data_IF_734175127355
#
_entry.id   IF_734175127355
#
_cell.length_a   1.000
_cell.length_b   1.000
_cell.length_c   1.000
_cell.angle_alpha   90.00
_cell.angle_beta   90.00
_cell.angle_gamma   90.00
#
_symmetry.space_group_name_H-M   'P 1'
#
loop_
_entity.id
_entity.type
_entity.pdbx_description
1 polymer ?
#
# COMPACT_ATOMS: atom_id res chain seq x y z
N UNK A 1 6.57 -10.95 -50.56
CA UNK A 1 5.03 -10.70 -50.01
C UNK A 1 5.65 -11.16 -48.14
N UNK A 2 6.43 -10.15 -47.63
CA UNK A 2 7.38 -9.97 -46.53
C UNK A 2 7.02 -8.92 -45.16
N UNK A 3 6.14 -8.10 -46.23
CA UNK A 3 5.98 -7.01 -45.09
C UNK A 3 4.59 -6.47 -44.43
N UNK A 4 4.10 -7.65 -44.15
CA UNK A 4 2.64 -7.88 -43.28
C UNK A 4 3.05 -8.12 -42.43
N UNK A 5 4.03 -8.84 -41.61
CA UNK A 5 4.38 -9.67 -40.39
C UNK A 5 4.69 -8.80 -40.00
N UNK A 6 5.67 -7.58 -40.08
CA UNK A 6 6.52 -6.77 -38.85
C UNK A 6 4.84 -6.17 -38.07
N UNK A 7 3.94 -5.82 -39.04
CA UNK A 7 2.68 -5.09 -38.38
C UNK A 7 2.72 -5.67 -36.61
N UNK A 8 2.00 -6.91 -37.15
CA UNK A 8 1.41 -7.54 -36.40
C UNK A 8 1.67 -8.07 -34.50
N UNK A 9 3.31 -7.76 -35.04
CA UNK A 9 4.14 -7.76 -33.76
C UNK A 9 4.31 -7.13 -32.74
N UNK A 10 3.92 -5.62 -33.30
CA UNK A 10 3.89 -4.57 -32.39
C UNK A 10 2.41 -4.33 -31.52
N UNK A 11 1.19 -5.34 -32.02
CA UNK A 11 0.10 -5.45 -31.26
C UNK A 11 0.15 -6.30 -30.31
N UNK A 12 1.65 -7.11 -29.61
CA UNK A 12 1.47 -7.91 -28.77
C UNK A 12 2.82 -7.56 -27.95
N UNK A 13 2.80 -5.61 -28.12
CA UNK A 13 3.66 -5.03 -27.07
C UNK A 13 2.77 -4.81 -25.28
N UNK A 14 2.96 -5.82 -24.62
CA UNK A 14 2.54 -5.56 -23.34
C UNK A 14 2.55 -4.35 -23.01
N UNK A 15 1.49 -3.54 -23.07
CA UNK A 15 1.29 -2.01 -22.65
C UNK A 15 1.38 -2.64 -21.27
N UNK A 16 3.09 -2.13 -21.04
CA UNK A 16 3.91 -1.48 -19.37
C UNK A 16 2.80 -0.36 -18.74
N UNK A 17 2.10 -1.42 -17.84
CA UNK A 17 1.02 -0.87 -17.66
C UNK A 17 1.45 0.26 -16.68
N UNK A 18 1.42 1.28 -16.64
CA UNK A 18 2.23 2.35 -15.37
C UNK A 18 1.77 1.60 -14.05
N UNK A 19 3.02 1.39 -13.41
CA UNK A 19 2.72 1.02 -11.62
C UNK A 19 2.52 2.33 -11.46
N UNK A 20 1.12 2.06 -10.62
CA UNK A 20 0.32 3.02 -9.96
C UNK A 20 1.77 3.52 -8.25
N UNK A 21 1.99 2.29 -8.03
CA UNK A 21 2.63 2.45 -6.72
C UNK A 21 4.54 1.69 -6.84
N UNK A 22 5.35 2.28 -5.84
CA UNK A 22 6.48 1.82 -5.99
C UNK A 22 6.81 1.30 -4.51
N UNK A 23 7.06 0.32 -4.31
CA UNK A 23 8.11 -0.34 -3.02
C UNK A 23 9.42 0.17 -2.50
N UNK A 24 9.81 1.59 -1.82
CA UNK A 24 11.35 1.57 -1.63
C UNK A 24 11.87 1.16 -0.31
N UNK A 25 13.09 0.41 -0.56
CA UNK A 25 13.77 -0.46 0.84
C UNK A 25 15.01 0.33 0.78
N UNK A 26 14.76 0.99 1.51
CA UNK A 26 16.30 1.47 2.51
C UNK A 26 16.64 0.97 4.12
N UNK A 27 18.22 1.02 4.07
CA UNK A 27 18.78 0.46 5.51
C UNK A 27 19.61 2.02 6.04
N UNK A 28 19.28 2.16 7.10
CA UNK A 28 20.07 3.13 7.69
C UNK A 28 20.81 2.73 8.52
N UNK A 29 22.21 3.35 8.54
CA UNK A 29 23.13 2.94 10.03
C UNK A 29 22.01 4.19 11.14
N UNK A 30 21.82 2.95 12.48
CA UNK A 30 21.74 3.98 13.32
C UNK A 30 22.60 4.43 14.05
N UNK A 31 22.96 5.52 14.77
CA UNK A 31 23.61 6.05 15.58
C UNK A 31 24.70 5.14 16.82
N UNK A 32 23.96 3.81 16.93
CA UNK A 32 24.39 3.15 17.80
C UNK A 32 25.15 1.36 16.64
N UNK A 33 25.40 1.93 15.77
CA UNK A 33 26.31 1.34 14.71
C UNK A 33 24.98 0.01 14.31
N UNK A 34 23.63 -0.27 14.96
CA UNK A 34 22.58 -1.01 14.60
C UNK A 34 21.93 -0.90 12.65
N UNK A 35 21.98 -1.57 12.21
CA UNK A 35 21.01 -1.16 10.75
C UNK A 35 19.52 -1.68 11.04
N UNK A 36 18.82 -0.37 10.81
CA UNK A 36 17.34 -0.39 10.44
C UNK A 36 16.95 -0.35 9.02
N UNK A 37 16.28 -1.12 8.48
CA UNK A 37 15.67 -1.40 7.46
C UNK A 37 13.96 -0.92 7.44
N UNK A 38 14.15 0.10 6.54
CA UNK A 38 12.90 0.80 5.99
C UNK A 38 11.92 0.37 4.85
N UNK A 39 10.57 0.00 4.98
CA UNK A 39 9.98 -0.38 3.75
C UNK A 39 9.05 1.29 3.77
N UNK A 40 9.05 1.41 2.49
CA UNK A 40 8.21 2.71 2.24
C UNK A 40 7.89 2.42 0.69
N UNK A 41 6.12 2.49 1.05
CA UNK A 41 4.97 2.95 -0.30
C UNK A 41 4.57 4.11 -0.62
N UNK A 42 4.63 3.83 -1.80
CA UNK A 42 4.78 5.49 -2.08
C UNK A 42 4.15 5.70 -3.79
N UNK A 43 2.92 6.14 -4.14
CA UNK A 43 2.00 6.26 -5.48
C UNK A 43 3.37 6.85 -6.44
N UNK A 44 3.45 6.37 -7.45
CA UNK A 44 4.47 6.56 -9.03
C UNK A 44 3.78 7.93 -9.87
N UNK A 45 4.40 8.80 -10.03
CA UNK A 45 3.59 9.86 -11.24
C UNK A 45 3.11 10.64 -10.58
N UNK A 46 2.38 11.41 -11.00
CA UNK A 46 1.60 13.14 -10.59
C UNK A 46 0.10 12.46 -10.16
N UNK A 47 -0.90 11.69 -11.23
CA UNK A 47 -2.22 10.79 -11.33
C UNK A 47 -2.39 10.46 -10.16
N UNK A 48 -1.22 9.31 -10.10
CA UNK A 48 -1.49 8.60 -9.05
C UNK A 48 -1.15 9.39 -7.01
N UNK A 49 -0.41 9.90 -7.05
CA UNK A 49 0.01 10.74 -5.81
C UNK A 49 -1.09 11.78 -5.71
N UNK A 50 -2.13 12.15 -6.79
CA UNK A 50 -3.52 12.92 -6.85
C UNK A 50 -4.59 12.01 -5.84
N UNK A 51 -4.37 10.83 -6.81
CA UNK A 51 -5.61 9.66 -6.27
C UNK A 51 -5.32 9.43 -4.66
N UNK A 52 -4.20 8.95 -4.88
CA UNK A 52 -3.71 8.41 -3.30
C UNK A 52 -3.88 9.90 -2.03
N UNK A 53 -3.87 11.00 -2.59
CA UNK A 53 -3.65 11.74 -1.43
C UNK A 53 -5.22 12.18 -1.47
N UNK A 54 -6.30 12.10 -2.07
CA UNK A 54 -7.54 12.41 -2.05
C UNK A 54 -7.88 11.18 -1.35
N UNK A 55 -7.90 10.15 -1.46
CA UNK A 55 -7.99 8.50 -0.71
C UNK A 55 -7.58 8.38 0.70
N UNK A 56 -6.78 8.84 1.12
CA UNK A 56 -6.10 8.93 2.24
C UNK A 56 -6.90 10.13 3.02
N UNK A 57 -7.25 10.76 2.33
CA UNK A 57 -8.32 11.86 3.81
C UNK A 57 -9.29 11.05 3.80
N UNK A 58 -9.95 10.80 2.82
CA UNK A 58 -11.20 9.81 3.32
C UNK A 58 -10.87 8.87 4.26
N UNK A 59 -9.97 8.05 4.27
CA UNK A 59 -9.70 7.09 4.81
C UNK A 59 -9.44 7.43 6.37
N UNK A 60 -8.49 8.71 6.46
CA UNK A 60 -8.25 9.38 7.54
C UNK A 60 -9.44 9.30 8.21
N UNK A 61 -10.89 10.52 7.54
CA UNK A 61 -11.83 10.21 8.34
C UNK A 61 -12.19 9.38 8.37
N UNK A 62 -12.71 8.37 7.87
CA UNK A 62 -13.03 6.72 8.41
C UNK A 62 -12.43 7.02 9.70
N UNK A 63 -10.56 6.48 9.68
CA UNK A 63 -10.90 6.08 11.09
C UNK A 63 -10.50 6.94 12.41
N UNK A 64 -10.81 8.35 11.77
CA UNK A 64 -11.46 9.45 13.10
C UNK A 64 -12.68 9.28 13.54
N UNK A 65 -13.33 8.49 12.90
CA UNK A 65 -14.70 8.26 13.13
C UNK A 65 -14.69 7.10 13.61
N UNK A 66 -13.87 6.52 13.57
CA UNK A 66 -13.88 4.84 14.55
C UNK A 66 -14.41 3.65 13.73
N UNK A 67 -14.24 4.11 11.99
CA UNK A 67 -14.35 3.22 11.35
C UNK A 67 -13.44 2.44 10.79
N UNK A 68 -13.45 1.03 10.13
CA UNK A 68 -11.97 0.24 9.30
C UNK A 68 -11.97 0.76 8.06
N UNK A 69 -10.42 0.94 7.66
CA UNK A 69 -10.37 0.87 6.13
C UNK A 69 -9.53 -0.74 5.85
N UNK A 70 -10.08 -0.96 5.03
CA UNK A 70 -9.72 -2.33 4.22
C UNK A 70 -8.79 -2.10 3.04
N UNK A 71 -7.37 -2.82 3.36
CA UNK A 71 -6.85 -2.36 2.48
C UNK A 71 -6.62 -4.03 1.48
N UNK A 72 -7.47 -4.77 1.36
CA UNK A 72 -7.17 -5.88 0.82
C UNK A 72 -6.89 -6.97 1.49
N UNK A 73 -5.75 -7.37 1.47
CA UNK A 73 -4.38 -8.30 2.40
C UNK A 73 -4.97 -7.87 4.33
N UNK A 74 -5.22 -7.00 4.25
CA UNK A 74 -4.92 -5.87 5.23
C UNK A 74 -6.24 -4.88 5.89
N UNK A 75 -6.14 -4.84 7.20
CA UNK A 75 -7.32 -3.81 7.49
C UNK A 75 -6.72 -2.92 8.64
N UNK A 76 -7.20 -1.77 8.71
CA UNK A 76 -6.77 -0.71 9.62
C UNK A 76 -7.68 0.15 10.40
N UNK A 77 -7.21 -0.05 11.72
CA UNK A 77 -8.60 0.21 12.36
C UNK A 77 -7.82 0.84 13.93
N UNK A 78 -8.42 1.72 14.65
CA UNK A 78 -8.65 2.09 15.87
C UNK A 78 -9.01 1.35 17.05
N UNK A 79 -8.35 0.33 17.92
CA UNK A 79 -8.56 -0.48 19.20
C UNK A 79 -7.91 0.64 20.43
N UNK A 80 -9.18 1.09 21.40
CA UNK A 80 -8.27 1.72 22.84
C UNK A 80 -8.21 2.84 22.46
N UNK A 81 -7.58 3.19 21.59
CA UNK A 81 -6.90 4.47 20.69
C UNK A 81 -5.69 4.39 20.84
N UNK A 82 -5.49 3.14 19.64
CA UNK A 82 -4.32 2.74 19.27
C UNK A 82 -4.86 2.42 18.05
N UNK A 83 -4.13 2.57 16.98
CA UNK A 83 -4.60 2.32 15.77
C UNK A 83 -3.32 0.70 15.31
N UNK A 84 -4.18 -0.03 14.46
CA UNK A 84 -4.33 -1.60 14.15
C UNK A 84 -4.17 -2.02 13.29
N UNK A 85 -3.16 -2.70 12.75
CA UNK A 85 -3.17 -3.41 11.37
C UNK A 85 -3.09 -4.86 11.25
N UNK A 86 -3.93 -5.33 10.86
CA UNK A 86 -4.74 -6.87 11.14
C UNK A 86 -4.53 -7.38 9.64
N UNK A 87 -4.75 -8.77 9.54
CA UNK A 87 -4.89 -9.92 8.15
C UNK A 87 -6.24 -9.64 8.33
N UNK A 88 -6.71 -9.13 6.80
CA UNK A 88 -8.66 -9.20 6.34
C UNK A 88 -8.65 -10.68 5.89
N UNK A 89 -8.37 -10.44 4.37
CA UNK A 89 -8.56 -11.22 3.28
C UNK A 89 -7.72 -11.93 2.71
N UNK A 90 -7.60 -13.43 2.88
CA UNK A 90 -6.73 -14.39 2.41
C UNK A 90 -6.61 -14.20 1.12
N UNK A 91 -7.44 -14.07 0.12
CA UNK A 91 -7.86 -14.01 -1.18
C UNK A 91 -8.21 -12.84 -1.76
N UNK A 92 -7.74 -11.99 -2.12
CA UNK A 92 -8.02 -10.56 -2.21
C UNK A 92 -8.63 -10.26 -3.34
N UNK A 93 -10.09 -9.26 -3.14
CA UNK A 93 -11.06 -9.17 -4.35
C UNK A 93 -11.42 -8.08 -4.03
N UNK A 94 -12.25 -7.28 -5.22
CA UNK A 94 -12.39 -5.75 -4.74
C UNK A 94 -13.69 -5.46 -3.36
N UNK A 95 -14.43 -6.46 -3.19
CA UNK A 95 -14.80 -6.47 -1.39
C UNK A 95 -14.21 -6.20 -0.47
N UNK A 96 -13.01 -6.29 -0.53
CA UNK A 96 -11.97 -6.37 0.48
C UNK A 96 -11.10 -5.39 0.61
N UNK A 97 -11.72 -3.86 -0.20
CA UNK A 97 -10.77 -2.57 -0.04
C UNK A 97 -12.08 -1.63 0.58
N UNK A 98 -11.91 -0.68 1.14
CA UNK A 98 -12.28 0.66 1.47
C UNK A 98 -12.59 1.11 0.06
N UNK A 99 -13.63 1.49 -0.30
CA UNK A 99 -12.92 2.27 -1.75
C UNK A 99 -13.63 3.75 -1.36
N UNK A 100 -13.05 4.65 -1.92
CA UNK A 100 -13.34 6.47 -1.65
C UNK A 100 -14.18 6.60 -2.83
N UNK A 101 -15.10 7.66 -2.35
CA UNK A 101 -16.28 8.07 -3.10
C UNK A 101 -15.18 9.47 -3.78
N UNK A 102 -14.20 9.12 -5.10
CA UNK A 102 -13.98 9.77 -5.88
C UNK A 102 -14.14 9.62 -7.43
N UNK A 103 -14.06 11.42 -8.03
CA UNK A 103 -14.01 11.07 -9.17
C UNK A 103 -13.54 10.49 -10.00
N UNK A 104 -13.55 9.20 -10.20
CA UNK A 104 -12.38 8.58 -11.09
C UNK A 104 -13.41 7.30 -11.47
N UNK A 105 -13.00 6.56 -12.55
CA UNK A 105 -13.04 5.45 -13.39
C UNK A 105 -12.95 4.22 -11.99
N UNK A 106 -14.28 3.20 -11.89
CA UNK A 106 -13.81 2.06 -11.01
C UNK A 106 -12.99 1.46 -11.14
N UNK A 107 -12.63 1.24 -12.40
CA UNK A 107 -11.19 0.08 -12.62
C UNK A 107 -10.15 0.43 -12.78
N UNK A 108 -9.58 2.02 -12.49
CA UNK A 108 -8.66 2.80 -11.82
C UNK A 108 -8.50 2.66 -11.07
N UNK A 109 -9.49 2.97 -10.12
CA UNK A 109 -9.48 3.27 -8.23
C UNK A 109 -9.20 1.33 -7.95
N UNK A 110 -9.92 0.50 -8.40
CA UNK A 110 -10.01 -1.01 -8.15
C UNK A 110 -8.43 -1.12 -8.32
N UNK A 111 -7.70 -1.51 -9.81
CA UNK A 111 -6.71 -1.46 -9.81
C UNK A 111 -5.40 -1.40 -8.81
N UNK A 112 -5.71 0.26 -8.71
CA UNK A 112 -4.50 1.03 -7.84
C UNK A 112 -4.77 0.61 -6.43
N UNK A 113 -6.02 -0.15 -5.83
CA UNK A 113 -5.99 -0.50 -4.78
C UNK A 113 -5.48 -1.73 -4.87
N UNK A 114 -5.41 -2.80 -5.67
CA UNK A 114 -5.61 -3.31 -5.38
C UNK A 114 -3.25 -4.34 -6.02
N UNK A 115 -3.04 -3.08 -6.04
CA UNK A 115 -1.70 -3.27 -6.37
C UNK A 115 -0.95 -2.67 -5.42
N UNK A 116 -1.88 -1.41 -4.63
CA UNK A 116 -1.43 -1.20 -2.95
C UNK A 116 -1.51 -2.46 -1.96
N UNK A 117 -2.71 -3.39 -2.19
CA UNK A 117 -2.71 -4.37 -1.34
C UNK A 117 -1.70 -5.85 -1.43
N UNK A 118 -1.22 -5.96 -2.83
CA UNK A 118 -0.08 -6.84 -2.90
C UNK A 118 1.14 -6.06 -2.65
N UNK A 119 1.62 -5.09 -3.19
CA UNK A 119 2.81 -3.93 -2.54
C UNK A 119 3.04 -4.21 -0.78
N UNK A 120 1.93 -4.00 -0.09
CA UNK A 120 1.75 -3.63 1.03
C UNK A 120 2.34 -5.33 1.94
N UNK A 121 1.16 -6.73 1.38
CA UNK A 121 1.99 -7.50 1.67
C UNK A 121 3.45 -7.99 1.24
N UNK A 122 3.81 -7.93 0.16
CA UNK A 122 4.74 -7.97 -0.23
C UNK A 122 6.12 -7.49 1.05
N UNK A 123 5.76 -6.10 1.29
CA UNK A 123 6.27 -5.11 2.37
C UNK A 123 6.44 -6.07 3.58
N UNK A 124 5.64 -5.94 4.15
CA UNK A 124 4.61 -7.00 5.59
C UNK A 124 5.45 -8.46 5.69
N UNK A 125 5.65 -9.23 4.47
CA UNK A 125 6.38 -10.46 4.14
C UNK A 125 7.96 -9.89 4.20
N UNK A 126 8.32 -9.10 4.22
CA UNK A 126 9.82 -8.74 4.04
C UNK A 126 10.14 -7.68 5.29
N UNK A 127 9.37 -7.02 6.11
CA UNK A 127 9.19 -6.78 7.18
C UNK A 127 9.69 -7.76 8.44
N UNK A 128 8.85 -8.87 8.19
CA UNK A 128 8.98 -9.72 9.16
C UNK A 128 9.60 -11.08 8.96
N UNK A 129 10.51 -10.50 8.00
CA UNK A 129 11.80 -11.97 7.84
C UNK A 129 12.80 -11.16 8.29
N UNK A 130 12.85 -9.49 8.00
CA UNK A 130 13.88 -8.82 8.65
C UNK A 130 13.94 -8.25 9.86
N UNK A 131 12.67 -7.53 10.04
CA UNK A 131 12.36 -6.54 11.29
C UNK A 131 12.71 -5.16 10.36
N UNK A 132 12.12 -4.31 10.66
CA UNK A 132 11.90 -3.00 10.30
C UNK A 132 10.61 -1.96 10.56
N UNK A 133 10.70 -0.96 9.72
CA UNK A 133 9.55 0.02 9.63
C UNK A 133 9.45 -0.05 8.63
N UNK A 134 7.73 -0.39 7.81
CA UNK A 134 6.93 -0.22 7.07
C UNK A 134 5.56 1.38 6.99
N UNK A 135 5.85 2.21 6.24
CA UNK A 135 5.55 3.20 5.93
C UNK A 135 4.30 3.23 4.87
N UNK A 136 3.04 3.44 4.90
CA UNK A 136 1.96 3.93 3.65
C UNK A 136 2.43 5.37 4.20
N UNK A 137 2.96 6.32 3.29
CA UNK A 137 2.89 7.70 3.30
C UNK A 137 1.19 8.08 3.50
N UNK A 138 1.08 9.25 4.57
CA UNK A 138 -0.45 9.16 4.26
C UNK A 138 -1.49 8.70 5.30
N UNK A 139 -0.94 7.49 5.72
CA UNK A 139 -1.94 6.37 6.41
C UNK A 139 -1.03 6.02 7.62
N UNK A 140 -0.40 5.38 7.30
CA UNK A 140 0.21 4.54 8.51
C UNK A 140 1.56 4.48 8.56
N UNK A 141 2.23 3.97 10.05
CA UNK A 141 3.70 3.36 10.07
C UNK A 141 3.49 2.19 11.12
N UNK A 142 4.33 1.26 10.83
CA UNK A 142 4.28 -0.25 11.22
C UNK A 142 5.50 -0.62 11.51
N UNK A 143 6.17 -1.01 12.98
CA UNK A 143 7.32 -0.99 13.69
C UNK A 143 6.90 -2.89 13.33
N UNK A 144 7.59 -3.67 12.85
CA UNK A 144 7.81 -5.09 12.72
C UNK A 144 9.00 -5.56 13.09
N UNK A 145 8.81 -6.17 14.40
CA UNK A 145 9.77 -7.05 14.65
C UNK A 145 10.04 -8.38 14.37
N UNK A 146 11.49 -9.01 13.92
CA UNK A 146 11.56 -9.95 13.51
C UNK A 146 10.74 -11.62 13.93
N UNK A 147 10.05 -11.93 12.96
CA UNK A 147 9.30 -13.23 13.09
C UNK A 147 8.02 -12.91 13.91
N UNK A 148 7.54 -11.71 14.52
CA UNK A 148 6.28 -11.10 14.88
C UNK A 148 4.88 -11.28 13.89
N UNK A 149 4.33 -11.98 14.68
CA UNK A 149 2.83 -12.27 14.14
C UNK A 149 2.26 -11.21 14.22
N UNK A 150 0.91 -10.98 13.35
CA UNK A 150 0.06 -9.70 13.32
C UNK A 150 -1.09 -10.28 14.49
N UNK A 151 -2.07 -9.07 15.03
CA UNK A 151 -2.10 -7.59 14.65
C UNK A 151 -0.90 -6.88 14.74
N UNK A 152 -0.43 -6.09 13.97
CA UNK A 152 0.70 -5.20 14.52
C UNK A 152 0.17 -3.79 14.94
N UNK A 153 0.82 -3.06 16.13
CA UNK A 153 0.33 -1.75 16.64
C UNK A 153 1.39 -1.15 15.53
N UNK A 154 0.33 -0.39 14.89
CA UNK A 154 0.75 1.23 13.75
C UNK A 154 0.29 2.70 14.35
N UNK A 155 1.18 3.47 13.65
CA UNK A 155 0.43 4.98 14.04
C UNK A 155 0.35 5.33 12.78
N UNK A 156 -0.36 7.02 13.39
CA UNK A 156 -0.50 7.57 12.50
C UNK A 156 0.50 7.92 11.10
N UNK A 157 0.83 8.57 10.34
CA UNK A 157 1.68 8.88 8.97
C UNK A 157 1.65 10.08 8.65
N UNK A 158 1.64 11.33 9.20
CA UNK A 158 1.59 12.82 8.46
C UNK A 158 0.58 13.21 8.58
N UNK A 159 -0.56 12.37 9.46
CA UNK A 159 -1.69 13.12 10.33
C UNK A 159 -1.97 12.97 11.68
N UNK A 160 -3.18 13.64 12.27
CA UNK A 160 -3.24 13.81 13.55
C UNK A 160 -4.85 12.73 13.61
N UNK A 161 -5.28 11.84 14.48
CA UNK A 161 -5.90 10.96 14.91
C UNK A 161 -7.30 11.87 15.40
#
# INVERSE_FOLDING_TARGET
MARTWLALLALLLPLAQAEGWRLTRSQSLTQEGATAWRYTLSPVGKEARELWQRLALQYQDHLRAGYRVDLGSWRLYFLGGRLRLEPHCPKVNPACLTFGALPVEKTVQDRFLLELSDLLDQALAQARATGGTLTLSGLFRVEVKRGQTPPYPARPSGWQP
#
